data_IF_651300798917
#
_entry.id   IF_651300798917
#
_cell.length_a   1.000
_cell.length_b   1.000
_cell.length_c   1.000
_cell.angle_alpha   90.00
_cell.angle_beta   90.00
_cell.angle_gamma   90.00
#
_symmetry.space_group_name_H-M   'P 1'
#
loop_
_entity.id
_entity.type
_entity.pdbx_description
1 polymer ?
#
# COMPACT_ATOMS: atom_id res chain seq x y z
N UNK A 1 6.45 -0.02 2.28
CA UNK A 1 7.43 -0.68 2.24
C UNK A 1 8.38 0.13 0.76
N UNK A 2 9.90 0.11 2.00
CA UNK A 2 10.82 1.13 1.18
C UNK A 2 12.00 0.09 0.89
N UNK A 3 12.35 0.52 0.00
CA UNK A 3 13.84 -0.31 -0.58
C UNK A 3 15.17 0.76 0.34
N UNK A 4 16.49 -0.02 0.01
CA UNK A 4 17.65 0.67 0.19
C UNK A 4 17.62 2.30 0.04
N UNK A 5 17.36 2.67 -0.67
CA UNK A 5 17.42 4.03 -0.89
C UNK A 5 16.48 4.77 -0.13
N UNK A 6 15.82 4.46 0.80
CA UNK A 6 14.41 4.97 1.33
C UNK A 6 13.44 5.61 0.44
N UNK A 7 13.10 4.86 -0.84
CA UNK A 7 12.13 4.83 -1.67
C UNK A 7 11.20 3.93 -1.38
N UNK A 8 9.98 4.67 -1.50
CA UNK A 8 8.77 3.71 -1.41
C UNK A 8 8.31 3.09 -2.73
N UNK A 9 8.25 1.59 -2.69
CA UNK A 9 8.62 1.03 -3.76
C UNK A 9 6.57 -0.01 -3.43
N UNK A 10 6.33 -0.21 -2.29
CA UNK A 10 5.11 -0.89 -2.40
C UNK A 10 3.98 -0.24 -0.96
N UNK A 11 2.80 0.36 -1.24
CA UNK A 11 1.91 0.41 -0.52
C UNK A 11 0.25 -0.37 -0.63
N UNK A 12 0.33 -0.53 1.04
CA UNK A 12 -1.27 -1.64 1.16
C UNK A 12 -1.62 -1.36 2.31
N UNK A 13 -3.15 -1.39 1.74
CA UNK A 13 -4.20 -1.46 3.14
C UNK A 13 -4.27 -2.70 4.29
N UNK A 14 -4.52 -2.56 5.27
CA UNK A 14 -5.37 -3.76 6.06
C UNK A 14 -6.01 -3.48 7.20
N UNK A 15 -6.77 -4.06 7.48
CA UNK A 15 -7.93 -4.41 8.48
C UNK A 15 -6.52 -4.91 9.53
N UNK A 16 -6.01 -6.15 9.79
CA UNK A 16 -4.88 -6.33 10.32
C UNK A 16 -3.53 -6.34 9.99
N UNK A 17 -2.76 -5.28 9.96
CA UNK A 17 -1.10 -4.93 9.90
C UNK A 17 -0.10 -6.11 9.87
N UNK A 18 -0.47 -6.92 11.23
CA UNK A 18 0.45 -7.89 11.85
C UNK A 18 0.33 -9.37 10.47
N UNK A 19 -0.86 -9.62 10.42
CA UNK A 19 -1.72 -10.54 9.79
C UNK A 19 -1.29 -10.05 7.84
N UNK A 20 -1.41 -9.05 7.47
CA UNK A 20 -0.75 -8.71 6.44
C UNK A 20 0.44 -8.56 6.24
N UNK A 21 1.72 -8.47 7.17
CA UNK A 21 2.45 -8.19 7.26
C UNK A 21 3.26 -9.48 7.04
N UNK A 22 3.11 -10.66 7.85
CA UNK A 22 3.14 -11.76 7.76
C UNK A 22 2.69 -12.65 6.37
N UNK A 23 1.82 -12.24 5.83
CA UNK A 23 1.42 -12.61 4.75
C UNK A 23 2.22 -12.80 3.45
N UNK A 24 3.25 -11.42 3.90
CA UNK A 24 4.12 -11.02 2.70
C UNK A 24 6.06 -12.22 3.16
N UNK A 25 5.75 -12.79 4.12
CA UNK A 25 7.41 -13.30 4.43
C UNK A 25 6.59 -14.62 4.60
N UNK A 26 5.62 -15.24 4.41
CA UNK A 26 5.24 -16.97 4.80
C UNK A 26 6.35 -17.26 2.99
N UNK A 27 6.36 -18.57 3.46
CA UNK A 27 7.37 -19.28 2.79
C UNK A 27 6.06 -19.45 1.42
N UNK A 28 5.28 -20.32 1.50
CA UNK A 28 4.26 -20.10 -0.10
C UNK A 28 3.69 -18.72 -0.75
N UNK A 29 4.14 -17.82 -0.01
CA UNK A 29 3.59 -16.19 -0.45
C UNK A 29 4.51 -16.04 -1.76
N UNK A 30 5.84 -16.89 -1.42
CA UNK A 30 6.68 -16.59 -2.71
C UNK A 30 6.71 -17.05 -3.89
N UNK A 31 5.93 -17.68 -4.00
CA UNK A 31 4.86 -18.29 -4.70
C UNK A 31 4.50 -17.81 -5.78
N UNK A 32 4.31 -16.54 -5.63
CA UNK A 32 3.40 -15.31 -6.36
C UNK A 32 4.85 -14.72 -6.64
N UNK A 33 4.97 -14.50 -7.77
CA UNK A 33 6.49 -13.73 -8.09
C UNK A 33 6.24 -12.27 -8.01
N UNK A 34 5.48 -11.53 -7.43
CA UNK A 34 5.26 -10.29 -7.33
C UNK A 34 5.16 -10.01 -6.11
N UNK A 35 4.71 -10.59 -4.73
CA UNK A 35 5.41 -10.83 -3.60
C UNK A 35 6.69 -11.32 -3.74
N UNK A 36 7.41 -12.02 -4.18
CA UNK A 36 9.03 -12.67 -4.58
C UNK A 36 9.48 -10.76 -4.80
N UNK A 37 9.41 -10.51 -5.53
CA UNK A 37 9.83 -9.28 -6.19
C UNK A 37 9.83 -8.03 -5.17
N UNK A 38 8.51 -8.08 -4.50
CA UNK A 38 8.34 -7.18 -3.40
C UNK A 38 9.65 -7.00 -2.18
N UNK A 39 9.46 -8.23 -1.69
CA UNK A 39 9.86 -8.89 -0.89
C UNK A 39 11.48 -9.12 -0.59
N UNK A 40 11.80 -9.23 -2.11
CA UNK A 40 13.85 -9.06 -2.39
C UNK A 40 13.98 -7.56 -2.89
N UNK A 41 13.23 -6.73 -2.55
CA UNK A 41 13.63 -5.31 -2.86
C UNK A 41 13.89 -4.49 -1.67
N UNK A 42 12.79 -4.73 -0.33
CA UNK A 42 12.33 -4.28 0.65
C UNK A 42 13.37 -4.36 1.72
N UNK A 43 13.90 -3.27 2.03
CA UNK A 43 14.58 -2.96 3.30
C UNK A 43 14.02 -2.63 4.28
N UNK A 44 13.15 -2.18 4.21
CA UNK A 44 12.38 -1.18 5.47
C UNK A 44 10.87 -1.20 5.33
N UNK A 45 9.59 -1.09 6.81
CA UNK A 45 8.76 -1.26 6.91
C UNK A 45 8.03 -0.27 7.16
N UNK A 46 6.71 0.62 6.71
CA UNK A 46 6.46 1.34 7.47
C UNK A 46 4.69 1.25 7.78
N UNK A 47 4.20 1.50 8.84
CA UNK A 47 2.94 1.18 8.77
C UNK A 47 2.38 3.07 9.52
N UNK A 48 1.02 3.21 8.93
CA UNK A 48 0.27 4.03 9.95
C UNK A 48 -1.38 3.50 10.36
N UNK A 49 -1.46 3.76 11.26
CA UNK A 49 -2.38 3.39 12.18
C UNK A 49 -3.86 4.36 11.88
N UNK A 50 -4.80 3.96 11.09
CA UNK A 50 -5.91 4.73 11.12
C UNK A 50 -7.28 4.15 11.82
N UNK A 51 -8.11 4.99 12.01
CA UNK A 51 -9.58 4.83 12.66
C UNK A 51 -10.44 3.76 12.33
N UNK A 52 -10.21 3.91 10.88
CA UNK A 52 -11.39 3.09 9.86
C UNK A 52 -10.91 2.31 8.81
N UNK A 53 -10.89 1.78 8.18
CA UNK A 53 -10.89 0.63 7.22
C UNK A 53 -11.02 1.81 5.85
N UNK A 54 -12.12 2.68 6.02
CA UNK A 54 -12.55 4.05 4.93
C UNK A 54 -11.60 4.74 5.04
N UNK A 55 -10.62 5.62 5.85
CA UNK A 55 -9.39 5.90 6.05
C UNK A 55 -8.38 5.29 5.52
N UNK A 56 -8.00 4.41 6.13
CA UNK A 56 -6.78 2.90 5.66
C UNK A 56 -6.88 3.23 4.04
N UNK A 57 -8.52 3.06 3.58
CA UNK A 57 -8.17 3.35 1.77
C UNK A 57 -7.98 4.76 1.42
N UNK A 58 -8.66 5.60 1.54
CA UNK A 58 -8.02 7.21 1.63
C UNK A 58 -6.78 7.40 1.34
N UNK A 59 -6.64 6.92 2.55
CA UNK A 59 -4.74 7.24 3.03
C UNK A 59 -3.66 6.34 2.16
N UNK A 60 -3.99 5.40 1.51
CA UNK A 60 -3.61 4.60 0.65
C UNK A 60 -3.69 4.81 -1.30
N UNK A 61 -4.84 5.71 -1.24
CA UNK A 61 -4.82 6.18 -2.45
C UNK A 61 -3.90 7.51 -2.91
N UNK A 62 -3.91 7.97 -1.55
CA UNK A 62 -3.48 8.96 -1.10
C UNK A 62 -1.80 8.99 -1.83
N UNK A 63 -1.19 7.92 -0.85
CA UNK A 63 0.07 7.13 -0.70
C UNK A 63 0.03 7.02 -1.69
N UNK A 64 -0.14 5.98 -2.63
CA UNK A 64 -0.02 5.94 -4.07
C UNK A 64 0.12 6.79 -4.89
N UNK A 65 -0.77 7.36 -4.77
CA UNK A 65 -1.35 9.01 -5.69
C UNK A 65 0.27 9.75 -5.69
N UNK A 66 0.58 10.10 -4.67
CA UNK A 66 1.89 10.66 -3.96
C UNK A 66 2.91 9.89 -4.88
N UNK A 67 2.90 8.93 -4.33
CA UNK A 67 4.85 8.41 -4.54
C UNK A 67 4.71 7.31 -5.84
N UNK A 68 4.05 7.32 -6.20
CA UNK A 68 3.42 6.17 -7.64
C UNK A 68 4.54 5.11 -7.54
N UNK A 69 4.44 4.22 -6.75
CA UNK A 69 4.98 3.17 -6.16
C UNK A 69 5.32 2.10 -7.12
N UNK A 70 6.77 1.25 -7.90
CA UNK A 70 6.52 0.66 -8.99
C UNK A 70 5.92 -0.70 -8.98
N UNK A 71 5.97 -1.38 -7.34
CA UNK A 71 4.78 -2.49 -7.67
C UNK A 71 3.25 -2.23 -7.23
N UNK A 72 2.97 -0.77 -7.24
CA UNK A 72 1.53 -0.60 -6.81
C UNK A 72 0.97 -0.23 -8.80
N UNK A 73 2.22 0.03 -9.56
CA UNK A 73 1.63 0.66 -10.77
C UNK A 73 1.36 -0.53 -11.66
N UNK A 74 1.28 -1.70 -11.45
CA UNK A 74 1.30 -2.75 -12.46
C UNK A 74 -0.23 -3.34 -12.24
N UNK A 75 -1.19 -2.98 -11.32
CA UNK A 75 -2.77 -3.35 -11.24
C UNK A 75 -3.55 -2.08 -11.21
N UNK A 76 -3.86 -2.02 -12.07
CA UNK A 76 -4.80 -1.18 -12.27
C UNK A 76 -6.31 -2.36 -11.94
N UNK A 77 -6.12 -2.69 -10.25
CA UNK A 77 -7.69 -3.17 -10.33
C UNK A 77 -8.34 -2.13 -9.70
N UNK A 78 -10.01 -2.65 -10.67
CA UNK A 78 -10.40 -1.54 -10.60
C UNK A 78 -11.80 -1.45 -9.79
N UNK A 79 -10.96 -1.80 -7.77
CA UNK A 79 -11.10 -1.74 -7.07
C UNK A 79 -11.47 -0.50 -6.65
N UNK A 80 -11.53 0.61 -7.34
CA UNK A 80 -12.04 2.78 -6.83
C UNK A 80 -13.17 2.52 -6.36
N UNK A 81 -13.08 2.79 -4.86
CA UNK A 81 -14.23 2.89 -4.28
C UNK A 81 -15.00 4.60 -4.83
N UNK A 82 -15.89 4.45 -5.51
CA UNK A 82 -16.28 6.07 -6.27
C UNK A 82 -16.33 7.05 -4.87
N UNK A 83 -15.71 7.81 -4.98
CA UNK A 83 -16.08 8.89 -3.42
C UNK A 83 -16.05 10.48 -4.26
N UNK A 84 -17.41 11.21 -3.17
CA UNK A 84 -17.09 12.42 -3.60
C UNK A 84 -16.09 13.63 -3.04
N UNK A 85 -15.32 14.16 -3.68
CA UNK A 85 -15.05 15.02 -2.50
C UNK A 85 -15.45 16.51 -2.60
N UNK A 86 -16.33 16.95 -1.49
CA UNK A 86 -16.98 18.22 -1.44
C UNK A 86 -16.01 19.37 -1.18
N UNK A 87 -15.37 20.30 -1.63
CA UNK A 87 -15.25 21.43 -0.90
C UNK A 87 -15.94 22.21 -1.07
N UNK A 88 -16.00 23.06 0.41
CA UNK A 88 -16.83 23.96 0.61
C UNK A 88 -15.87 24.99 1.31
N UNK A 89 -15.96 26.08 0.49
CA UNK A 89 -14.86 27.22 0.08
C UNK A 89 -13.40 27.47 0.87
N UNK A 90 -12.90 27.21 -0.01
CA UNK A 90 -11.39 28.10 0.40
C UNK A 90 -11.60 29.58 0.13
N UNK A 91 -11.17 30.32 1.45
CA UNK A 91 -11.10 31.76 1.75
C UNK A 91 -9.98 32.49 0.25
#
# INVERSE_FOLDING_TARGET
MRDVTSAVIYVGKAVDLRSRVRSYFQPSAWENPKVRAIVSEVADLDFIVTDSELEALILEANLIKRHRPRYNVRLKDDKRYPYIKITWADP
#
